data_IF_532114861304
#
_entry.id   IF_532114861304
#
_cell.length_a   1.000
_cell.length_b   1.000
_cell.length_c   1.000
_cell.angle_alpha   90.00
_cell.angle_beta   90.00
_cell.angle_gamma   90.00
#
_symmetry.space_group_name_H-M   'P 1'
#
loop_
_entity.id
_entity.type
_entity.pdbx_description
1 polymer ?
#
# COMPACT_ATOMS: atom_id res chain seq x y z
N UNK A 1 -2.92 -26.17 -9.72
CA UNK A 1 -2.40 -24.81 -9.24
C UNK A 1 -3.39 -23.86 -10.19
N UNK A 2 -3.38 -22.96 -10.44
CA UNK A 2 -4.18 -21.77 -10.94
C UNK A 2 -2.86 -21.13 -11.49
N UNK A 3 -3.27 -20.58 -12.84
CA UNK A 3 -2.41 -20.19 -13.97
C UNK A 3 -2.91 -18.94 -14.01
N UNK A 4 -3.91 -18.31 -13.35
CA UNK A 4 -4.07 -17.21 -13.01
C UNK A 4 -3.30 -15.80 -12.87
N UNK A 5 -3.17 -14.87 -13.57
CA UNK A 5 -2.04 -13.85 -12.62
C UNK A 5 -2.95 -13.12 -11.84
N UNK A 6 -2.44 -13.34 -10.68
CA UNK A 6 -3.09 -12.33 -9.37
C UNK A 6 -2.64 -11.08 -9.73
N UNK A 7 -3.11 -10.03 -10.12
CA UNK A 7 -3.21 -9.06 -9.92
C UNK A 7 -3.21 -8.07 -7.92
N UNK A 8 -2.34 -7.70 -7.50
CA UNK A 8 -1.30 -7.10 -6.65
C UNK A 8 -1.10 -6.02 -6.49
N UNK A 9 -1.47 -5.41 -5.13
CA UNK A 9 -1.29 -4.14 -5.05
C UNK A 9 -0.59 -3.67 -3.56
N UNK A 10 0.34 -2.83 -3.37
CA UNK A 10 1.21 -2.17 -2.59
C UNK A 10 -0.21 -0.33 -1.88
N UNK A 11 0.18 -0.56 -0.62
CA UNK A 11 -0.52 0.56 0.08
C UNK A 11 0.58 1.07 0.80
N UNK A 12 0.54 2.46 0.55
CA UNK A 12 1.43 3.20 1.13
C UNK A 12 0.85 4.27 1.71
N UNK A 13 1.21 4.44 3.03
CA UNK A 13 0.86 5.35 3.70
C UNK A 13 1.47 6.76 4.88
N UNK A 14 1.55 8.04 4.19
CA UNK A 14 2.53 8.72 4.57
C UNK A 14 1.99 9.47 5.60
N UNK A 15 2.51 9.65 6.50
CA UNK A 15 2.08 10.82 7.68
C UNK A 15 3.09 10.42 9.08
N UNK A 16 3.54 11.11 9.37
CA UNK A 16 4.32 11.17 10.76
C UNK A 16 3.77 10.49 12.14
N UNK A 17 2.58 11.12 12.21
CA UNK A 17 0.97 10.86 13.27
C UNK A 17 1.00 9.82 12.99
N UNK A 18 0.95 9.06 12.08
CA UNK A 18 0.53 7.49 11.84
C UNK A 18 1.72 6.55 12.48
N UNK A 19 2.53 7.00 12.35
CA UNK A 19 4.17 6.15 12.60
C UNK A 19 3.83 6.32 13.92
N UNK A 20 4.23 7.33 14.78
CA UNK A 20 3.92 7.84 15.81
C UNK A 20 2.62 7.52 17.08
N UNK A 21 1.59 6.50 16.28
CA UNK A 21 0.50 6.33 16.63
C UNK A 21 -0.36 6.71 16.92
N UNK A 22 -0.66 8.65 17.11
CA UNK A 22 -1.23 9.07 17.28
C UNK A 22 -2.44 9.17 16.37
N UNK A 23 -3.06 8.59 15.14
CA UNK A 23 -4.01 8.56 14.30
C UNK A 23 -3.85 6.98 13.94
N UNK A 24 -5.35 6.69 14.09
CA UNK A 24 -5.43 5.27 13.48
C UNK A 24 -5.80 5.63 12.38
N UNK A 25 -5.34 4.07 11.68
CA UNK A 25 -5.46 4.06 10.22
C UNK A 25 -6.93 3.24 9.91
N UNK A 26 -7.77 3.93 9.60
CA UNK A 26 -8.95 2.92 9.67
C UNK A 26 -9.34 2.92 8.14
N UNK A 27 -8.32 3.46 7.54
CA UNK A 27 -8.50 3.93 6.08
C UNK A 27 -8.24 2.51 5.26
N UNK A 28 -7.13 2.19 5.53
CA UNK A 28 -6.18 0.94 5.29
C UNK A 28 -6.96 -0.29 4.36
N UNK A 29 -7.32 -0.43 5.91
CA UNK A 29 -8.69 -1.81 6.22
C UNK A 29 -9.96 -1.41 4.80
N UNK A 30 -10.28 -0.22 4.92
CA UNK A 30 -11.40 0.16 3.82
C UNK A 30 -10.79 -0.11 2.56
N UNK A 31 -9.91 0.65 2.26
CA UNK A 31 -9.44 0.93 0.83
C UNK A 31 -8.60 -1.01 0.37
N UNK A 32 -8.19 -1.74 1.43
CA UNK A 32 -8.01 -3.22 1.42
C UNK A 32 -8.91 -4.03 1.44
N UNK A 33 -9.99 -3.73 1.73
CA UNK A 33 -11.16 -4.81 1.58
C UNK A 33 -11.82 -4.43 0.36
N UNK A 34 -12.24 -2.83 -0.26
CA UNK A 34 -12.63 -2.70 -1.09
C UNK A 34 -11.61 -3.40 -2.78
N UNK A 35 -10.58 -2.72 -2.50
CA UNK A 35 -9.39 -3.78 -4.15
C UNK A 35 -9.86 -5.45 -3.87
N UNK A 36 -9.81 -6.15 -2.76
CA UNK A 36 -9.76 -7.55 -2.68
C UNK A 36 -11.68 -7.62 -3.56
N UNK A 37 -12.20 -6.55 -3.29
CA UNK A 37 -13.66 -7.32 -3.96
C UNK A 37 -13.91 -7.21 -5.36
N UNK A 38 -12.50 -6.41 -5.84
CA UNK A 38 -12.33 -6.06 -7.67
C UNK A 38 -11.62 -7.34 -7.91
N UNK A 39 -11.01 -8.46 -7.10
CA UNK A 39 -9.83 -8.93 -7.23
C UNK A 39 -8.60 -8.85 -7.44
N UNK A 40 -8.32 -7.39 -6.91
CA UNK A 40 -6.83 -7.20 -5.99
C UNK A 40 -6.39 -7.74 -5.18
N UNK A 41 -5.02 -8.52 -4.34
CA UNK A 41 -4.54 -8.82 -3.03
C UNK A 41 -3.76 -8.06 -2.82
N UNK A 42 -3.86 -6.91 -1.79
CA UNK A 42 -3.04 -6.12 -1.24
C UNK A 42 -2.14 -6.85 -0.44
N UNK A 43 -0.85 -6.91 -1.02
CA UNK A 43 1.04 -7.77 -0.55
C UNK A 43 1.22 -6.94 0.39
N UNK A 44 1.50 -5.96 0.33
CA UNK A 44 2.28 -5.23 1.76
C UNK A 44 1.45 -3.82 1.23
N UNK A 45 1.89 -3.41 2.73
CA UNK A 45 0.85 -1.71 3.55
C UNK A 45 2.42 -1.24 4.17
N UNK A 46 2.62 -0.07 3.78
CA UNK A 46 3.84 0.34 4.15
C UNK A 46 3.72 1.78 5.09
N UNK A 47 3.80 1.98 6.28
CA UNK A 47 3.83 3.14 6.37
C UNK A 47 4.72 4.08 6.72
N UNK A 48 5.23 5.21 5.81
CA UNK A 48 6.45 6.43 5.75
C UNK A 48 6.18 7.73 6.39
N UNK A 49 7.77 8.23 6.94
CA UNK A 49 7.12 9.70 7.37
C UNK A 49 7.16 10.42 5.75
N UNK A 50 6.71 11.66 5.97
CA UNK A 50 6.58 12.28 4.91
C UNK A 50 7.58 13.44 4.90
N UNK A 51 8.71 12.27 3.82
CA UNK A 51 10.28 13.02 2.99
C UNK A 51 9.94 12.51 2.02
N UNK A 52 10.27 13.55 1.01
CA UNK A 52 10.17 13.60 0.02
C UNK A 52 10.93 12.16 -0.38
N UNK A 53 12.56 12.24 -0.57
CA UNK A 53 12.93 11.31 -0.84
C UNK A 53 12.46 10.00 -0.45
N UNK A 54 11.81 9.49 0.54
CA UNK A 54 11.58 8.31 0.99
C UNK A 54 10.45 7.76 0.52
N UNK A 55 9.48 9.03 -0.11
CA UNK A 55 8.11 8.93 -0.35
C UNK A 55 8.71 7.96 -1.91
N UNK A 56 9.42 8.65 -2.77
CA UNK A 56 9.87 8.56 -4.03
C UNK A 56 11.17 6.85 -3.85
N UNK A 57 11.54 7.03 -3.10
CA UNK A 57 12.33 5.76 -3.40
C UNK A 57 11.28 4.43 -3.08
N UNK A 58 10.08 4.78 -2.13
CA UNK A 58 9.32 3.34 -1.72
C UNK A 58 8.46 2.96 -2.86
N UNK A 59 8.15 4.26 -3.56
CA UNK A 59 7.33 4.02 -5.13
C UNK A 59 7.98 3.23 -5.88
N UNK A 60 9.26 3.73 -6.38
CA UNK A 60 10.22 3.25 -7.26
C UNK A 60 10.54 1.54 -6.71
N UNK A 61 10.66 1.24 -5.46
CA UNK A 61 10.64 0.18 -4.58
C UNK A 61 9.85 -1.00 -5.09
N UNK A 62 8.51 -0.64 -4.25
CA UNK A 62 7.00 -0.98 -4.43
C UNK A 62 6.30 -1.12 -6.01
N UNK A 63 6.77 -0.82 -7.00
CA UNK A 63 6.23 -0.41 -8.61
C UNK A 63 6.85 -1.60 -8.97
N UNK A 64 7.87 -2.32 -8.94
CA UNK A 64 8.57 -3.76 -9.51
C UNK A 64 7.91 -4.80 -9.32
N UNK A 65 7.50 -4.85 -8.01
CA UNK A 65 7.13 -5.72 -7.08
C UNK A 65 5.38 -5.87 -7.49
N UNK A 66 4.75 -4.63 -7.29
CA UNK A 66 3.37 -4.73 -7.28
C UNK A 66 2.55 -4.35 -8.54
N UNK A 67 1.64 -4.87 -9.20
CA UNK A 67 0.86 -4.13 -10.44
C UNK A 67 0.77 -3.12 -10.01
N UNK A 68 -0.16 -2.31 -9.22
CA UNK A 68 -0.53 -0.99 -8.41
C UNK A 68 -0.02 -0.80 -7.34
N UNK A 69 0.47 0.56 -7.02
CA UNK A 69 1.16 0.88 -5.97
C UNK A 69 0.09 2.39 -5.60
N UNK A 70 -0.70 2.50 -4.12
CA UNK A 70 -1.72 3.72 -3.87
C UNK A 70 -0.82 4.04 -2.60
N UNK A 71 -1.03 5.59 -2.73
CA UNK A 71 -0.63 6.39 -1.72
C UNK A 71 -1.79 7.70 -1.61
#
# INVERSE_FOLDING_TARGET
MTNKKEISAAIIIIGNEVLSGRTKDLNTSTLATWLNSLGISVGEVRVIPDVEKTIIDTIHELRVKYNYVFT
#
